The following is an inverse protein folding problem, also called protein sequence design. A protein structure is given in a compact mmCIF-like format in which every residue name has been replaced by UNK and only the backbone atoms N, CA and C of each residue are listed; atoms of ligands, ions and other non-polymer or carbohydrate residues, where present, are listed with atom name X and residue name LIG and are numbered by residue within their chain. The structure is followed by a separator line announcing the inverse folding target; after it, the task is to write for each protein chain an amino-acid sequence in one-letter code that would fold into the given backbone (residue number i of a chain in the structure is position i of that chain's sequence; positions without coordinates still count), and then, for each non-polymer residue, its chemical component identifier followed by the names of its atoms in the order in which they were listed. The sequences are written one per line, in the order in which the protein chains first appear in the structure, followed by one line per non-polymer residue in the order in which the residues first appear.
data_IF_326667117777
#
_entry.id   IF_326667117777
#
_cell.length_a   1.000
_cell.length_b   1.000
_cell.length_c   1.000
_cell.angle_alpha   90.00
_cell.angle_beta   90.00
_cell.angle_gamma   90.00
#
_symmetry.space_group_name_H-M   'P 1'
#
loop_
_entity.id
_entity.type
_entity.pdbx_description
1 polymer ?
#
# COMPACT_ATOMS: atom_id res chain seq x y z
N UNK A 1 -11.46 -68.99 -32.07
CA UNK A 1 -10.29 -69.71 -32.52
C UNK A 1 -9.27 -68.70 -31.92
N UNK A 2 -9.05 -68.86 -30.39
CA UNK A 2 -7.65 -68.25 -29.87
C UNK A 2 -7.34 -66.56 -29.63
N UNK A 3 -7.75 -66.24 -28.34
CA UNK A 3 -6.91 -65.23 -27.95
C UNK A 3 -5.42 -65.71 -27.14
N UNK A 4 -4.20 -64.94 -27.59
CA UNK A 4 -3.86 -64.76 -26.32
C UNK A 4 -3.38 -63.55 -25.78
N UNK A 5 -3.89 -63.03 -24.67
CA UNK A 5 -3.10 -62.60 -23.49
C UNK A 5 -1.96 -61.65 -23.72
N UNK A 6 -2.36 -60.77 -23.03
CA UNK A 6 -1.46 -59.12 -22.49
C UNK A 6 -0.51 -59.50 -20.99
N UNK A 7 0.65 -59.45 -21.39
CA UNK A 7 1.41 -59.43 -19.87
C UNK A 7 1.54 -57.71 -18.84
N UNK A 8 1.16 -57.68 -18.27
CA UNK A 8 1.14 -55.92 -17.57
C UNK A 8 2.28 -55.79 -17.31
N UNK A 9 2.26 -54.60 -17.59
CA UNK A 9 3.62 -53.99 -17.18
C UNK A 9 3.09 -53.19 -15.51
N UNK A 10 4.15 -53.07 -15.01
CA UNK A 10 3.90 -52.58 -13.54
C UNK A 10 4.58 -51.26 -14.00
N UNK A 11 4.24 -50.20 -13.85
CA UNK A 11 4.72 -48.89 -13.86
C UNK A 11 4.93 -48.57 -12.12
N UNK A 12 6.02 -48.67 -11.43
CA UNK A 12 6.82 -48.36 -10.28
C UNK A 12 7.26 -46.54 -10.16
N UNK A 13 6.27 -45.67 -10.62
CA UNK A 13 6.55 -44.21 -10.26
C UNK A 13 6.02 -43.75 -9.06
N UNK A 14 7.86 -44.30 -8.24
CA UNK A 14 7.11 -43.62 -6.89
C UNK A 14 7.58 -41.85 -6.97
N UNK A 15 6.76 -41.34 -6.77
CA UNK A 15 5.93 -39.94 -6.49
C UNK A 15 7.17 -39.48 -5.01
N UNK A 16 8.21 -39.40 -5.04
CA UNK A 16 8.91 -38.14 -3.91
C UNK A 16 8.29 -36.97 -3.84
N UNK A 17 6.90 -36.41 -2.94
CA UNK A 17 6.43 -35.55 -2.83
C UNK A 17 8.08 -35.03 -2.22
N UNK A 18 8.22 -33.85 -2.89
CA UNK A 18 9.33 -32.89 -1.93
C UNK A 18 8.47 -31.80 -1.37
N UNK A 19 7.94 -32.08 -0.10
CA UNK A 19 7.47 -31.10 0.54
C UNK A 19 8.42 -30.33 0.90
N UNK A 20 8.37 -29.02 -0.02
CA UNK A 20 9.36 -27.70 0.39
C UNK A 20 8.16 -26.66 1.27
N UNK A 21 8.20 -27.66 2.81
CA UNK A 21 7.54 -26.64 3.39
C UNK A 21 8.56 -25.87 4.15
N UNK A 22 7.67 -24.36 3.39
CA UNK A 22 7.99 -23.39 3.74
C UNK A 22 7.75 -23.05 5.45
N UNK A 23 8.26 -23.01 6.37
CA UNK A 23 7.55 -22.74 7.79
C UNK A 23 7.31 -21.03 7.49
N UNK A 24 5.88 -20.79 7.58
CA UNK A 24 5.77 -19.31 7.81
C UNK A 24 6.31 -18.88 8.97
N UNK A 25 7.10 -17.83 8.60
CA UNK A 25 7.75 -16.91 10.12
C UNK A 25 7.03 -16.41 10.56
N UNK A 26 6.77 -16.55 12.28
CA UNK A 26 5.82 -15.82 13.24
C UNK A 26 5.89 -14.45 12.98
N UNK A 27 4.57 -13.67 13.36
CA UNK A 27 4.86 -11.99 12.80
C UNK A 27 5.78 -11.64 13.67
N UNK A 28 6.50 -11.99 15.06
CA UNK A 28 7.76 -11.46 15.64
C UNK A 28 8.76 -11.81 15.20
N UNK A 29 8.77 -13.03 14.18
CA UNK A 29 10.19 -13.43 13.48
C UNK A 29 10.49 -12.50 12.35
N UNK A 30 9.34 -12.25 11.66
CA UNK A 30 9.42 -11.02 10.64
C UNK A 30 9.29 -9.70 10.80
N UNK A 31 9.11 -9.15 12.48
CA UNK A 31 9.29 -8.04 13.03
C UNK A 31 11.13 -8.31 13.27
N UNK A 32 11.41 -8.54 13.61
CA UNK A 32 13.01 -8.91 14.05
C UNK A 32 13.69 -9.11 12.88
N UNK A 33 13.54 -9.93 11.60
CA UNK A 33 14.15 -9.56 10.76
C UNK A 33 14.05 -7.99 10.12
N UNK A 34 12.71 -7.76 10.13
CA UNK A 34 12.84 -6.63 9.40
C UNK A 34 13.29 -5.42 9.92
N UNK A 35 13.28 -5.44 11.43
CA UNK A 35 14.44 -4.54 12.12
C UNK A 35 16.15 -4.56 12.36
N UNK A 36 16.14 -5.47 12.63
CA UNK A 36 17.70 -6.22 11.63
C UNK A 36 17.95 -5.68 10.64
N UNK A 37 17.45 -6.20 9.59
CA UNK A 37 17.74 -5.74 8.11
C UNK A 37 17.73 -4.11 7.87
N UNK A 38 16.97 -3.23 8.83
CA UNK A 38 16.95 -2.12 9.04
C UNK A 38 17.99 -1.49 9.39
N UNK A 39 18.56 -1.72 10.59
CA UNK A 39 19.81 -1.66 11.21
C UNK A 39 21.10 -1.46 10.13
N UNK A 40 20.66 -2.64 9.69
CA UNK A 40 22.23 -2.88 7.93
C UNK A 40 21.73 -1.83 7.05
N UNK A 41 20.77 -1.13 6.69
CA UNK A 41 20.10 -0.51 5.51
C UNK A 41 19.92 0.90 6.04
N UNK A 42 19.85 1.32 7.21
CA UNK A 42 20.13 2.66 7.43
C UNK A 42 20.92 2.91 8.36
N UNK A 43 21.98 1.98 8.89
CA UNK A 43 23.35 2.71 9.09
C UNK A 43 24.45 3.31 8.01
N UNK A 44 23.87 3.35 6.77
CA UNK A 44 24.48 4.07 5.58
C UNK A 44 23.90 5.34 5.86
N UNK A 45 24.84 6.48 5.81
CA UNK A 45 24.67 8.13 5.62
C UNK A 45 23.68 8.89 5.13
N UNK A 46 22.59 8.56 5.30
CA UNK A 46 21.61 9.39 3.96
C UNK A 46 22.19 10.46 3.50
N UNK A 47 21.45 11.13 2.73
CA UNK A 47 21.76 12.33 2.32
C UNK A 47 21.37 13.53 3.57
N UNK A 48 22.36 14.05 3.99
CA UNK A 48 21.63 15.04 5.19
C UNK A 48 20.73 15.78 4.97
N UNK A 49 19.98 16.23 3.64
CA UNK A 49 18.78 16.78 3.68
C UNK A 49 18.64 16.34 2.16
N UNK A 50 17.00 15.63 2.50
CA UNK A 50 16.84 15.47 0.69
C UNK A 50 17.01 16.56 -0.51
N UNK A 51 17.07 17.77 -0.45
CA UNK A 51 16.98 18.54 -1.04
C UNK A 51 18.71 18.22 -1.96
N UNK A 52 19.74 18.33 -0.74
CA UNK A 52 21.07 17.70 -1.20
C UNK A 52 21.21 16.20 -1.97
N UNK A 53 20.31 15.58 -2.23
CA UNK A 53 20.48 14.41 -2.62
C UNK A 53 20.76 14.41 -3.67
N UNK A 54 22.35 14.10 -4.10
CA UNK A 54 23.16 14.28 -5.41
C UNK A 54 23.39 12.75 -5.72
N UNK A 55 22.55 12.14 -5.99
CA UNK A 55 22.70 10.91 -6.83
C UNK A 55 23.38 10.86 -7.79
N UNK A 56 24.06 9.68 -8.17
CA UNK A 56 24.35 10.45 -9.95
C UNK A 56 23.59 10.52 -10.90
N UNK A 57 22.12 9.60 -10.68
CA UNK A 57 21.29 10.27 -11.46
C UNK A 57 21.33 11.76 -12.26
N UNK A 58 21.36 12.01 -13.47
CA UNK A 58 20.68 13.32 -13.79
C UNK A 58 19.32 13.29 -13.68
N UNK A 59 18.02 12.71 -13.12
CA UNK A 59 16.89 12.97 -12.94
C UNK A 59 16.82 13.64 -11.48
N UNK A 60 16.31 14.82 -11.33
CA UNK A 60 15.96 15.40 -10.11
C UNK A 60 14.29 15.67 -10.23
N UNK A 61 14.04 14.67 -8.69
CA UNK A 61 12.72 14.25 -8.48
C UNK A 61 12.31 15.75 -7.33
N UNK A 62 11.66 16.76 -8.06
CA UNK A 62 11.00 17.58 -7.09
C UNK A 62 10.05 16.90 -6.52
N UNK A 63 9.21 16.14 -6.33
CA UNK A 63 7.82 15.97 -5.82
C UNK A 63 7.39 14.38 -6.32
N UNK A 64 6.72 13.88 -5.66
CA UNK A 64 5.79 12.82 -5.98
C UNK A 64 4.45 13.88 -6.90
N UNK A 65 4.18 14.09 -8.18
CA UNK A 65 3.19 14.47 -9.08
C UNK A 65 2.20 14.30 -9.09
N UNK A 66 1.48 13.27 -9.69
CA UNK A 66 -0.02 12.90 -10.04
C UNK A 66 0.05 11.04 -9.97
N UNK A 67 -0.79 10.73 -9.72
CA UNK A 67 -1.35 8.98 -10.34
C UNK A 67 -2.44 8.81 -10.94
N UNK A 68 -2.14 8.33 -12.18
CA UNK A 68 -3.29 8.06 -13.07
C UNK A 68 -3.48 6.48 -13.02
N UNK A 69 -4.87 5.65 -12.82
CA UNK A 69 -5.48 4.57 -12.82
C UNK A 69 -6.65 4.35 -13.47
N UNK A 70 -6.65 2.92 -14.12
CA UNK A 70 -7.39 2.61 -14.81
C UNK A 70 -9.27 2.20 -13.85
N UNK A 71 -9.73 2.52 -14.50
CA UNK A 71 -11.33 2.22 -13.21
C UNK A 71 -12.60 1.28 -13.95
N UNK A 72 -13.21 0.56 -13.70
CA UNK A 72 -14.15 -0.28 -14.28
C UNK A 72 -15.35 0.56 -14.61
N UNK A 73 -15.87 1.87 -13.91
CA UNK A 73 -16.87 2.73 -13.91
C UNK A 73 -16.00 4.06 -13.56
N UNK A 74 -15.80 4.94 -14.32
CA UNK A 74 -15.31 6.32 -14.24
C UNK A 74 -16.73 7.10 -13.02
N UNK A 75 -17.91 6.98 -13.25
CA UNK A 75 -18.47 7.63 -12.46
C UNK A 75 -18.86 7.15 -11.40
N UNK A 76 -18.71 5.94 -11.23
CA UNK A 76 -18.65 5.30 -9.78
C UNK A 76 -17.33 5.90 -9.03
N UNK A 77 -16.25 5.29 -9.51
CA UNK A 77 -15.12 5.82 -8.80
C UNK A 77 -14.88 7.09 -9.04
N UNK A 78 -15.36 8.22 -9.81
CA UNK A 78 -15.58 9.92 -9.49
C UNK A 78 -16.39 10.02 -8.35
N UNK A 79 -17.71 9.36 -7.90
CA UNK A 79 -18.54 9.94 -6.58
C UNK A 79 -17.52 10.09 -5.60
N UNK A 80 -16.83 8.21 -5.67
CA UNK A 80 -16.12 8.00 -4.51
C UNK A 80 -14.82 8.82 -3.91
N UNK A 81 -14.67 9.29 -5.02
CA UNK A 81 -13.46 10.97 -4.87
C UNK A 81 -13.81 12.08 -4.68
N UNK A 82 -15.18 12.24 -4.83
CA UNK A 82 -15.52 13.50 -4.60
C UNK A 82 -16.48 13.04 -3.14
N UNK A 83 -17.02 12.29 -3.17
CA UNK A 83 -17.66 11.80 -1.22
C UNK A 83 -17.33 11.09 -0.75
N UNK A 84 -16.15 10.73 -0.54
CA UNK A 84 -15.88 9.68 0.13
C UNK A 84 -14.55 10.48 0.96
N UNK A 85 -13.76 10.88 -0.44
CA UNK A 85 -12.38 11.09 -0.15
C UNK A 85 -11.86 12.70 -0.17
N UNK A 86 -13.17 13.60 -0.78
CA UNK A 86 -13.24 14.65 0.02
C UNK A 86 -12.66 15.64 -1.84
N UNK A 87 -11.72 14.96 -2.61
CA UNK A 87 -11.01 15.71 -3.63
C UNK A 87 -12.28 16.58 -4.36
N UNK A 88 -11.68 17.70 -5.24
CA UNK A 88 -12.19 18.33 -6.31
C UNK A 88 -12.08 18.07 -7.50
N UNK A 89 -13.22 17.76 -8.35
CA UNK A 89 -12.82 17.54 -9.59
C UNK A 89 -12.57 18.44 -10.36
N UNK A 90 -11.47 18.87 -11.07
CA UNK A 90 -10.59 19.71 -11.94
C UNK A 90 -11.44 19.88 -13.40
N UNK A 91 -11.43 18.49 -13.67
CA UNK A 91 -11.25 18.55 -15.63
C UNK A 91 -11.68 16.77 -15.74
N UNK A 92 -12.18 17.14 -17.07
CA UNK A 92 -12.78 15.73 -17.91
C UNK A 92 -12.19 16.14 -19.25
N UNK A 93 -11.90 14.94 -19.87
CA UNK A 93 -11.11 15.25 -21.20
C UNK A 93 -12.14 14.28 -22.32
N UNK A 94 -11.96 14.59 -23.40
CA UNK A 94 -12.72 13.87 -24.55
C UNK A 94 -12.94 12.21 -24.55
N UNK A 95 -11.30 11.88 -23.82
CA UNK A 95 -11.09 10.67 -23.57
C UNK A 95 -12.34 9.50 -22.43
N UNK A 96 -13.00 10.44 -21.87
CA UNK A 96 -13.40 9.76 -20.72
C UNK A 96 -12.87 10.13 -19.12
N UNK A 97 -11.47 10.30 -19.09
CA UNK A 97 -11.07 10.88 -17.85
C UNK A 97 -11.72 11.57 -17.72
N UNK A 98 -11.14 11.70 -16.01
CA UNK A 98 -11.82 12.74 -14.85
C UNK A 98 -10.85 12.70 -13.79
N UNK A 99 -10.21 14.07 -13.77
CA UNK A 99 -9.16 14.76 -12.72
C UNK A 99 -9.83 14.98 -11.74
N UNK A 100 -9.01 14.96 -10.70
CA UNK A 100 -9.22 15.26 -9.39
C UNK A 100 -8.21 15.48 -8.59
N UNK A 101 -8.37 17.10 -7.79
CA UNK A 101 -7.15 17.58 -7.01
C UNK A 101 -7.50 17.70 -5.32
N UNK A 102 -6.41 17.75 -4.42
CA UNK A 102 -6.42 17.82 -2.96
C UNK A 102 -5.57 18.96 -2.20
N UNK A 103 -5.15 19.63 -3.35
CA UNK A 103 -4.58 20.93 -3.14
C UNK A 103 -4.41 21.96 -4.30
N UNK A 104 -3.10 22.47 -4.83
CA UNK A 104 -2.92 23.45 -5.44
C UNK A 104 -2.44 23.12 -7.54
N UNK A 105 -1.93 21.65 -7.43
CA UNK A 105 -2.06 21.45 -8.47
C UNK A 105 -3.12 21.21 -9.31
N UNK A 106 -3.34 21.41 -10.89
CA UNK A 106 -4.55 20.84 -11.47
C UNK A 106 -5.28 19.61 -11.13
N UNK A 107 -4.35 18.58 -10.74
CA UNK A 107 -4.54 16.97 -10.48
C UNK A 107 -3.50 16.72 -9.75
N UNK A 108 -4.18 15.26 -8.69
CA UNK A 108 -3.40 14.80 -8.16
C UNK A 108 -3.53 12.99 -8.45
N UNK A 109 -4.75 12.95 -8.66
CA UNK A 109 -5.51 11.57 -8.96
C UNK A 109 -6.52 11.87 -10.72
N UNK A 110 -6.08 10.53 -11.96
CA UNK A 110 -6.84 10.88 -13.02
C UNK A 110 -7.15 9.32 -13.13
N UNK A 111 -8.74 9.58 -13.30
CA UNK A 111 -9.59 8.09 -13.52
C UNK A 111 -9.08 8.05 -15.07
N UNK A 112 -9.27 6.52 -15.62
CA UNK A 112 -8.94 6.38 -16.99
C UNK A 112 -10.28 5.19 -16.83
N UNK A 113 -11.20 5.38 -18.63
CA UNK A 113 -11.86 4.11 -18.39
C UNK A 113 -10.95 2.91 -18.53
N UNK A 114 -11.55 1.50 -18.34
CA UNK A 114 -10.35 0.28 -18.47
C UNK A 114 -10.92 0.02 -19.15
N UNK A 115 -10.61 -0.25 -20.57
CA UNK A 115 -10.90 -1.14 -21.43
C UNK A 115 -11.25 -2.67 -21.32
N UNK A 116 -12.80 -2.53 -21.92
CA UNK A 116 -13.72 -3.98 -21.74
C UNK A 116 -13.07 -5.43 -22.11
N UNK A 117 -11.85 -5.46 -21.74
CA UNK A 117 -10.93 -6.71 -22.13
C UNK A 117 -10.29 -7.14 -20.70
N UNK A 118 -10.15 -5.85 -19.79
CA UNK A 118 -9.27 -6.06 -18.92
C UNK A 118 -10.72 -6.60 -18.11
N UNK A 119 -10.10 -7.04 -16.19
CA UNK A 119 -10.34 -6.88 -15.09
C UNK A 119 -10.56 -6.54 -14.09
N UNK A 120 -11.40 -5.87 -13.43
CA UNK A 120 -10.58 -4.52 -12.24
C UNK A 120 -10.13 -5.76 -11.48
N UNK A 121 -9.35 -4.72 -10.27
CA UNK A 121 -8.18 -5.42 -9.59
C UNK A 121 -8.69 -5.98 -8.43
N UNK A 122 -9.86 -6.10 -7.97
CA UNK A 122 -10.42 -6.89 -7.11
C UNK A 122 -10.71 -8.19 -7.83
N UNK A 123 -10.36 -8.83 -9.09
CA UNK A 123 -10.67 -9.93 -9.93
C UNK A 123 -9.19 -10.34 -10.20
N UNK A 124 -8.06 -10.06 -9.85
CA UNK A 124 -6.74 -9.84 -10.17
C UNK A 124 -5.64 -10.37 -9.09
N UNK A 125 -6.20 -11.73 -8.59
CA UNK A 125 -5.48 -12.08 -7.53
C UNK A 125 -4.35 -12.87 -7.74
N UNK A 126 -2.95 -12.50 -6.93
CA UNK A 126 -1.73 -13.18 -7.61
C UNK A 126 -0.95 -12.59 -8.44
N UNK A 127 -1.11 -11.32 -9.20
CA UNK A 127 -0.61 -10.65 -10.55
C UNK A 127 0.54 -9.79 -9.54
N UNK A 128 1.36 -9.00 -10.01
CA UNK A 128 2.15 -7.95 -9.97
C UNK A 128 1.05 -6.72 -10.21
N UNK A 129 0.58 -5.73 -8.79
CA UNK A 129 0.11 -4.73 -8.87
C UNK A 129 0.46 -3.47 -7.71
N UNK A 130 -0.10 -2.49 -7.94
CA UNK A 130 0.12 -1.45 -6.86
C UNK A 130 -0.05 -2.02 -5.44
N UNK A 131 0.53 -2.25 -4.48
CA UNK A 131 0.12 -2.53 -3.13
C UNK A 131 -0.87 -1.74 -2.46
N UNK A 132 -0.72 -0.34 -2.35
CA UNK A 132 -1.89 0.65 -2.25
C UNK A 132 -1.03 1.99 -2.27
N UNK A 133 -1.43 2.74 -2.33
CA UNK A 133 -1.34 4.74 -2.50
C UNK A 133 -1.57 5.15 -1.31
N UNK A 134 -0.90 6.37 -0.73
CA UNK A 134 -1.17 6.77 0.58
C UNK A 134 -1.40 8.10 0.60
N UNK A 135 -2.84 9.15 1.41
CA UNK A 135 -2.50 10.16 1.93
C UNK A 135 -2.53 10.06 3.23
N UNK A 136 -1.56 11.46 3.63
CA UNK A 136 -1.58 12.30 5.07
C UNK A 136 -2.88 12.98 5.68
N UNK A 137 -3.67 12.73 6.93
CA UNK A 137 -4.70 13.32 7.49
C UNK A 137 -3.20 14.27 8.47
N UNK A 138 -4.42 15.14 8.52
CA UNK A 138 -3.58 16.46 9.54
C UNK A 138 -3.16 15.30 11.36
N UNK A 139 -3.75 14.93 11.37
CA UNK A 139 -3.91 14.50 12.97
C UNK A 139 -5.03 13.18 12.98
N UNK A 140 -4.37 12.58 14.51
CA UNK A 140 -5.50 11.07 14.71
C UNK A 140 -6.94 11.50 15.05
N UNK A 141 -7.20 12.77 15.27
CA UNK A 141 -8.66 13.21 15.17
C UNK A 141 -9.19 13.04 13.76
N UNK A 142 -8.21 13.76 13.20
CA UNK A 142 -9.48 13.27 11.54
C UNK A 142 -9.29 11.95 11.08
N UNK A 143 -8.41 11.52 11.54
CA UNK A 143 -7.88 9.58 11.01
C UNK A 143 -9.30 8.67 11.81
N UNK A 144 -9.89 8.96 13.10
CA UNK A 144 -10.90 8.36 13.67
C UNK A 144 -12.00 9.05 13.10
N UNK A 145 -12.71 10.36 12.65
CA UNK A 145 -13.42 10.46 12.36
C UNK A 145 -13.83 10.20 10.76
N UNK A 146 -12.49 10.18 9.73
CA UNK A 146 -12.57 9.25 8.71
C UNK A 146 -12.66 7.66 8.93
N UNK A 147 -12.54 6.63 9.60
CA UNK A 147 -12.74 5.90 9.91
C UNK A 147 -14.19 5.40 10.60
N UNK A 148 -14.36 5.96 11.22
CA UNK A 148 -16.39 6.20 11.32
C UNK A 148 -16.88 6.78 10.20
N UNK A 149 -16.66 7.69 9.12
CA UNK A 149 -17.38 7.79 7.95
C UNK A 149 -17.36 6.61 6.94
N UNK A 150 -15.96 6.34 6.65
CA UNK A 150 -15.54 5.08 5.96
C UNK A 150 -16.79 4.06 6.66
N UNK A 151 -16.93 3.34 7.31
CA UNK A 151 -17.54 2.53 8.25
C UNK A 151 -19.23 2.83 7.58
N UNK A 152 -19.42 4.39 8.00
CA UNK A 152 -20.71 4.40 7.80
C UNK A 152 -21.17 4.43 6.23
N UNK A 153 -19.68 4.45 5.10
CA UNK A 153 -20.57 4.50 3.98
C UNK A 153 -20.03 3.12 3.09
N UNK A 154 -20.14 2.30 3.84
CA UNK A 154 -19.78 0.67 4.18
C UNK A 154 -18.66 0.65 2.96
N UNK A 155 -17.42 1.45 3.26
CA UNK A 155 -16.15 1.46 2.61
C UNK A 155 -15.62 0.45 3.33
N UNK A 156 -14.86 -1.26 2.79
CA UNK A 156 -14.35 -1.94 3.37
C UNK A 156 -12.97 -1.64 3.64
N UNK A 157 -12.67 -1.72 5.12
CA UNK A 157 -11.69 -1.44 5.32
C UNK A 157 -10.49 -2.66 5.72
N UNK A 158 -9.69 -2.54 5.03
CA UNK A 158 -8.98 -3.80 5.06
C UNK A 158 -7.87 -3.93 6.31
N UNK A 159 -7.17 -2.80 6.62
CA UNK A 159 -6.12 -2.68 7.68
C UNK A 159 -6.72 -1.66 8.76
N UNK A 160 -6.78 -1.56 10.05
CA UNK A 160 -6.27 -0.17 10.81
C UNK A 160 -5.47 -0.48 11.86
N UNK A 161 -4.43 0.23 12.03
CA UNK A 161 -3.11 0.28 13.11
C UNK A 161 -2.03 0.92 12.71
N UNK A 162 -1.07 0.47 13.68
CA UNK A 162 0.49 1.41 13.04
C UNK A 162 1.02 0.43 12.38
N UNK A 163 1.54 0.81 11.36
CA UNK A 163 2.37 0.20 10.61
C UNK A 163 3.98 0.33 11.39
N UNK A 164 4.81 -0.72 11.12
CA UNK A 164 6.40 -0.82 11.40
C UNK A 164 7.21 0.59 10.89
N UNK A 165 7.34 0.46 9.36
CA UNK A 165 7.95 1.53 8.97
C UNK A 165 7.62 2.55 8.52
N UNK A 166 8.12 3.87 9.85
CA UNK A 166 7.95 5.28 10.12
C UNK A 166 7.08 5.22 11.22
N UNK A 167 6.43 4.46 11.71
CA UNK A 167 5.53 4.11 13.16
C UNK A 167 4.49 5.35 12.48
N UNK A 168 3.83 5.27 10.93
CA UNK A 168 2.72 6.18 11.03
C UNK A 168 1.64 5.18 11.79
N UNK A 169 0.39 5.61 11.88
CA UNK A 169 -0.74 5.07 12.19
C UNK A 169 -1.98 5.65 10.87
N UNK A 170 -2.42 4.28 10.70
CA UNK A 170 -2.92 4.20 9.28
C UNK A 170 -4.28 3.60 9.33
N UNK A 171 -5.04 3.82 7.78
CA UNK A 171 -6.57 3.21 8.00
C UNK A 171 -6.56 2.65 6.07
N UNK A 172 -5.75 1.43 6.19
CA UNK A 172 -6.23 1.26 4.99
C UNK A 172 -8.03 0.61 4.44
N UNK A 173 -8.01 0.78 3.05
CA UNK A 173 -9.55 0.51 2.41
C UNK A 173 -9.43 0.80 0.85
N UNK A 174 -10.35 0.19 0.69
CA UNK A 174 -10.93 -0.22 -0.90
C UNK A 174 -11.31 0.60 -1.29
N UNK A 175 -11.52 0.97 -2.60
CA UNK A 175 -12.25 1.77 -3.83
C UNK A 175 -13.16 1.05 -4.06
N UNK A 176 -14.63 1.32 -5.09
CA UNK A 176 -15.12 0.43 -6.00
C UNK A 176 -14.48 -0.26 -6.70
N UNK A 177 -13.12 -0.65 -7.47
CA UNK A 177 -12.55 -1.65 -8.47
C UNK A 177 -11.93 -2.48 -7.58
N UNK A 178 -11.53 -2.14 -5.84
CA UNK A 178 -10.96 -2.81 -5.19
C UNK A 178 -9.52 -2.29 -5.11
N UNK A 179 -8.95 -1.38 -5.31
CA UNK A 179 -7.80 -0.76 -5.25
C UNK A 179 -7.91 -0.26 -3.87
N UNK A 180 -6.31 -0.91 -3.37
CA UNK A 180 -5.84 -0.46 -1.86
C UNK A 180 -5.50 0.85 -1.91
N UNK A 181 -6.30 1.32 -0.51
CA UNK A 181 -5.79 3.12 -0.15
C UNK A 181 -5.24 3.43 1.35
N UNK A 182 -4.46 4.17 1.49
CA UNK A 182 -4.67 4.57 2.66
C UNK A 182 -4.59 5.76 3.00
N UNK A 183 -4.78 6.16 4.18
CA UNK A 183 -4.75 7.22 4.99
C UNK A 183 -4.08 7.05 6.14
N UNK A 184 -3.20 8.23 6.65
CA UNK A 184 -2.42 7.75 7.48
C UNK A 184 -1.94 9.02 9.05
N UNK A 185 -1.73 9.15 9.82
CA UNK A 185 -0.38 9.98 10.23
C UNK A 185 0.48 9.73 10.76
N UNK A 186 0.94 10.91 11.12
CA UNK A 186 2.42 10.68 12.44
C UNK A 186 3.59 9.28 12.05
N UNK A 187 3.25 10.20 10.48
CA UNK A 187 4.68 9.66 9.79
C UNK A 187 6.06 10.33 10.09
N UNK A 188 6.88 9.38 10.56
CA UNK A 188 8.44 10.22 11.28
C UNK A 188 8.52 10.77 9.53
N UNK A 189 9.43 12.44 10.14
CA UNK A 189 9.72 12.95 9.33
C UNK A 189 11.77 13.40 9.40
N UNK A 190 12.05 12.82 8.11
CA UNK A 190 13.53 12.56 8.46
C UNK A 190 13.78 14.72 8.32
N UNK A 191 14.29 14.82 9.26
CA UNK A 191 15.15 16.14 9.43
C UNK A 191 16.27 16.34 8.71
N UNK A 192 16.96 18.00 8.97
CA UNK A 192 17.96 18.12 7.81
C UNK A 192 19.37 17.45 8.10
N UNK A 193 19.34 16.54 9.21
CA UNK A 193 20.59 16.02 9.54
C UNK A 193 20.54 14.16 8.81
N UNK A 194 18.98 14.12 8.62
CA UNK A 194 19.11 13.05 7.51
C UNK A 194 18.43 12.01 8.53
N UNK A 195 19.02 11.66 9.76
CA UNK A 195 18.80 10.84 10.65
C UNK A 195 17.04 9.88 10.20
N UNK A 196 17.53 8.61 10.96
CA UNK A 196 16.18 7.71 10.58
C UNK A 196 16.05 7.40 12.23
N UNK A 197 14.50 7.27 12.45
CA UNK A 197 14.47 6.52 13.94
C UNK A 197 15.61 5.29 13.97
N UNK A 198 15.93 4.93 15.16
CA UNK A 198 16.67 4.01 15.30
C UNK A 198 15.51 2.70 15.50
N UNK A 199 16.02 1.15 15.00
CA UNK A 199 14.90 0.44 15.28
C UNK A 199 14.69 0.25 16.60
N UNK A 200 15.44 0.14 17.74
CA UNK A 200 15.51 0.06 19.24
C UNK A 200 14.16 0.91 19.50
N UNK A 201 13.76 2.24 18.91
CA UNK A 201 12.84 3.05 19.53
C UNK A 201 11.24 2.91 18.60
N UNK A 202 11.91 1.52 17.19
CA UNK A 202 10.07 1.39 17.13
C UNK A 202 9.03 0.71 18.00
N UNK A 203 8.08 1.56 17.62
CA UNK A 203 7.00 0.93 18.33
C UNK A 203 6.31 0.15 17.55
N UNK A 204 6.15 -1.26 18.24
CA UNK A 204 5.30 -2.47 18.08
C UNK A 204 4.04 -2.27 16.83
N UNK A 205 4.19 -2.93 15.43
CA UNK A 205 2.50 -3.32 15.45
C UNK A 205 1.64 -3.37 16.02
N UNK A 206 0.27 -2.33 16.29
CA UNK A 206 -0.56 -2.75 16.98
C UNK A 206 -1.82 -2.49 16.40
N UNK A 207 -2.99 -2.78 17.04
CA UNK A 207 -4.36 -2.32 16.78
C UNK A 207 -4.64 -0.91 16.71
N UNK A 208 -5.48 0.08 15.91
CA UNK A 208 -5.81 1.18 15.62
C UNK A 208 -5.88 2.20 17.36
N UNK A 209 -6.68 1.14 18.05
CA UNK A 209 -6.98 2.09 19.66
C UNK A 209 -5.84 2.28 20.22
N UNK A 210 -4.94 1.07 20.23
CA UNK A 210 -3.64 0.86 20.87
C UNK A 210 -2.40 1.98 20.94
N UNK A 211 -2.81 1.89 18.98
CA UNK A 211 -1.50 3.26 18.44
C UNK A 211 -1.93 4.38 18.74
N UNK A 212 -3.28 4.81 19.08
CA UNK A 212 -3.86 5.89 19.63
C UNK A 212 -3.03 6.39 20.84
N UNK A 213 -2.99 5.53 22.10
CA UNK A 213 -3.17 5.98 23.34
C UNK A 213 -1.81 5.78 23.37
N UNK A 214 -0.46 4.58 22.71
CA UNK A 214 0.79 5.21 22.86
C UNK A 214 1.75 5.88 21.87
N UNK A 215 1.64 7.04 20.96
CA UNK A 215 1.82 7.79 20.51
C UNK A 215 3.60 7.75 20.21
N UNK A 216 3.53 7.89 19.12
CA UNK A 216 5.60 8.31 19.02
C UNK A 216 5.55 9.48 19.37
N UNK A 217 6.62 9.95 19.90
CA UNK A 217 7.34 11.09 19.42
C UNK A 217 8.08 11.14 18.48
N UNK A 218 7.72 12.63 17.37
CA UNK A 218 8.06 12.57 16.46
C UNK A 218 9.56 13.65 16.60
N UNK A 219 10.33 13.93 17.61
CA UNK A 219 11.24 14.29 18.08
C UNK A 219 12.17 13.32 18.65
N UNK A 220 12.97 12.57 17.73
CA UNK A 220 13.57 11.87 18.28
C UNK A 220 15.28 11.65 17.61
#
# INVERSE_FOLDING_TARGET
MIQPSDPAVQDHSVHQEHETGTKAMSTDAIHQATAARREEVYDIPGPKHPENYVGESPIKINKLGHFVYEVSDVERTAKFWREVMGFVETDRNRHGMVFFRCGKDHHAIGLRPMNKDKKPMRDMRNTLQMEHLAFEVPDVEVLKKAKAYLKANNIPIVFEGRKGAGCNISINFLDPDGYEFEIYCDLDQIGPDGRLRPASMFKPRNPLEEAIEDPVDRKW
#
